data_IF_827097739101
#
_entry.id   IF_827097739101
#
_cell.length_a   1.000
_cell.length_b   1.000
_cell.length_c   1.000
_cell.angle_alpha   90.00
_cell.angle_beta   90.00
_cell.angle_gamma   90.00
#
_symmetry.space_group_name_H-M   'P 1'
#
loop_
_entity.id
_entity.type
_entity.pdbx_description
1 polymer ?
#
# COMPACT_ATOMS: atom_id res chain seq x y z
N UNK A 1 13.09 -0.39 11.71
CA UNK A 1 11.61 -0.67 10.63
C UNK A 1 12.88 -0.25 9.35
N UNK A 2 12.17 -1.32 8.53
CA UNK A 2 13.40 -1.30 7.13
C UNK A 2 11.96 -0.58 6.56
N UNK A 3 12.35 0.51 5.61
CA UNK A 3 11.37 1.28 4.83
C UNK A 3 11.16 0.75 3.57
N UNK A 4 12.13 -0.16 3.16
CA UNK A 4 12.45 -0.45 2.25
C UNK A 4 11.15 -1.72 2.28
N UNK A 5 11.18 -2.53 3.07
CA UNK A 5 10.03 -3.61 3.32
C UNK A 5 8.52 -3.43 3.43
N UNK A 6 8.36 -1.89 4.11
CA UNK A 6 7.13 -1.26 4.32
C UNK A 6 6.89 -1.05 3.20
N UNK A 7 7.58 -0.38 2.03
CA UNK A 7 7.21 -0.06 0.29
C UNK A 7 6.75 -1.13 -0.13
N UNK A 8 7.73 -2.47 0.03
CA UNK A 8 7.48 -3.63 -1.20
C UNK A 8 5.91 -3.97 -0.26
N UNK A 9 5.95 -4.00 0.76
CA UNK A 9 4.10 -4.95 1.68
C UNK A 9 2.97 -3.32 1.08
N UNK A 10 3.12 -2.37 0.56
CA UNK A 10 2.39 -1.34 0.61
C UNK A 10 1.97 -2.14 -1.00
N UNK A 11 3.65 -1.93 -2.18
CA UNK A 11 3.23 -2.29 -2.93
C UNK A 11 2.21 -4.00 -3.31
N UNK A 12 2.56 -4.87 -2.39
CA UNK A 12 1.46 -6.32 -2.50
C UNK A 12 -0.30 -6.09 -2.29
N UNK A 13 -0.10 -5.12 -1.20
CA UNK A 13 -1.30 -5.06 -0.86
C UNK A 13 -1.93 -3.82 -1.94
N UNK A 14 -1.61 -3.37 -2.94
CA UNK A 14 -2.11 -2.53 -3.81
C UNK A 14 -2.33 -3.06 -4.71
N UNK A 15 -1.60 -4.58 -5.19
CA UNK A 15 -1.71 -5.36 -6.34
C UNK A 15 -2.52 -6.72 -5.85
N UNK A 16 -2.79 -6.95 -4.44
CA UNK A 16 -4.06 -7.65 -4.07
C UNK A 16 -5.51 -7.04 -4.39
N UNK A 17 -5.53 -5.20 -3.65
CA UNK A 17 -6.98 -5.02 -3.98
C UNK A 17 -7.13 -5.42 -5.11
N UNK A 18 -6.33 -5.16 -6.26
CA UNK A 18 -6.69 -5.10 -7.80
C UNK A 18 -6.94 -6.75 -7.92
N UNK A 19 -6.55 -7.30 -7.35
CA UNK A 19 -6.70 -9.08 -8.01
C UNK A 19 -8.26 -9.21 -7.24
N UNK A 20 -8.16 -8.81 -5.94
CA UNK A 20 -9.74 -9.18 -5.68
C UNK A 20 -10.69 -7.56 -6.02
N UNK A 21 -10.49 -7.07 -7.19
CA UNK A 21 -11.64 -6.00 -7.71
C UNK A 21 -11.96 -5.29 -6.34
N UNK A 22 -11.20 -5.01 -5.55
CA UNK A 22 -11.13 -3.75 -4.81
C UNK A 22 -11.15 -2.35 -5.01
N UNK A 23 -11.53 -1.24 -4.58
CA UNK A 23 -11.07 0.02 -4.73
C UNK A 23 -9.65 0.61 -5.26
N UNK A 24 -9.41 1.23 -6.48
CA UNK A 24 -8.78 1.86 -7.13
C UNK A 24 -7.81 2.38 -6.32
N UNK A 25 -8.09 3.12 -4.89
CA UNK A 25 -7.49 4.20 -3.96
C UNK A 25 -7.56 3.16 -2.80
N UNK A 26 -6.25 3.71 -2.04
CA UNK A 26 -6.17 3.33 -0.34
C UNK A 26 -6.60 3.58 0.13
N UNK A 27 -7.73 2.37 0.80
CA UNK A 27 -8.89 2.22 1.71
C UNK A 27 -8.46 2.55 2.95
N UNK A 28 -9.04 2.45 4.33
CA UNK A 28 -8.43 2.60 5.82
C UNK A 28 -8.14 1.25 6.11
N UNK A 29 -8.61 0.17 5.43
CA UNK A 29 -8.06 -1.16 5.53
C UNK A 29 -6.83 -1.95 5.25
N UNK A 30 -6.51 -1.07 3.92
CA UNK A 30 -5.15 -1.14 3.65
C UNK A 30 -3.91 -0.45 4.78
N UNK A 31 -4.36 0.76 4.65
CA UNK A 31 -3.64 1.92 5.71
C UNK A 31 -3.41 0.78 6.98
N UNK A 32 -4.53 0.34 7.84
CA UNK A 32 -4.44 -0.33 9.15
C UNK A 32 -3.69 -1.74 8.97
N UNK A 33 -3.88 -2.42 7.76
CA UNK A 33 -2.35 -3.05 7.55
C UNK A 33 -1.16 -2.84 7.46
N UNK A 34 -0.90 -1.67 6.75
CA UNK A 34 0.35 -0.69 6.46
C UNK A 34 0.69 -0.33 8.24
N UNK A 35 -0.11 -0.16 9.12
CA UNK A 35 0.23 0.51 10.69
C UNK A 35 0.95 -0.67 11.27
N UNK A 36 0.20 -1.59 10.93
CA UNK A 36 0.23 -3.17 11.80
C UNK A 36 1.52 -3.32 11.20
N UNK A 37 2.22 -3.30 9.63
CA UNK A 37 3.52 -3.83 9.70
C UNK A 37 4.68 -3.27 9.74
N UNK A 38 4.14 -1.61 10.05
CA UNK A 38 5.16 -0.79 10.52
C UNK A 38 5.18 -0.61 12.17
N UNK A 39 4.22 -1.30 12.87
CA UNK A 39 4.32 -1.37 14.30
C UNK A 39 4.08 0.17 14.48
N UNK A 40 3.15 0.75 14.19
CA UNK A 40 2.61 1.82 14.65
C UNK A 40 1.41 2.21 15.12
N UNK A 41 1.05 2.94 16.00
CA UNK A 41 -0.34 3.06 16.14
C UNK A 41 -1.76 3.29 15.29
N UNK A 42 -1.38 4.36 14.54
CA UNK A 42 -2.22 5.08 14.04
C UNK A 42 -0.94 5.82 12.49
N UNK A 43 -1.81 5.94 11.51
CA UNK A 43 -1.21 6.09 10.23
C UNK A 43 -0.60 7.57 10.32
N UNK A 44 -1.11 8.61 11.51
CA UNK A 44 -0.46 9.65 11.79
C UNK A 44 1.17 9.92 12.47
N UNK A 45 1.58 8.77 12.98
CA UNK A 45 2.51 8.10 13.88
C UNK A 45 3.82 7.88 12.39
N UNK A 46 3.47 7.79 11.29
CA UNK A 46 4.40 7.85 10.39
C UNK A 46 4.48 9.24 9.66
N UNK A 47 6.02 9.17 9.45
CA UNK A 47 6.71 10.36 9.11
C UNK A 47 6.09 10.83 7.77
N UNK A 48 5.36 11.88 7.24
CA UNK A 48 4.74 12.41 6.37
C UNK A 48 5.68 11.50 4.86
N UNK A 49 7.19 11.76 4.66
CA UNK A 49 7.36 11.29 3.42
C UNK A 49 7.21 9.84 3.35
N UNK A 50 7.03 9.35 4.69
CA UNK A 50 7.22 7.73 4.44
C UNK A 50 5.15 7.42 3.94
N UNK A 51 4.42 8.50 4.18
CA UNK A 51 2.99 8.40 4.08
C UNK A 51 2.72 8.03 2.73
N UNK A 52 3.60 9.46 1.99
CA UNK A 52 3.73 9.56 0.74
C UNK A 52 4.47 8.56 -0.16
N UNK A 53 5.30 7.83 0.48
CA UNK A 53 5.90 6.63 0.02
C UNK A 53 5.38 5.42 -0.20
N UNK A 54 4.31 5.40 0.95
CA UNK A 54 3.90 4.33 0.94
C UNK A 54 2.46 4.33 0.28
N UNK A 55 1.80 5.29 -0.02
CA UNK A 55 0.58 5.70 -0.45
C UNK A 55 0.79 5.11 -2.59
N UNK A 56 2.13 5.99 -2.68
CA UNK A 56 2.74 5.78 -3.96
C UNK A 56 3.20 4.33 -4.22
N UNK A 57 3.93 3.88 -3.50
CA UNK A 57 4.00 2.38 -3.69
C UNK A 57 2.86 1.33 -3.87
N UNK A 58 1.42 1.44 -2.90
CA UNK A 58 0.49 1.03 -2.83
C UNK A 58 -0.40 1.20 -4.65
N UNK A 59 -0.39 2.07 -5.02
CA UNK A 59 -1.20 3.04 -6.37
C UNK A 59 -0.31 1.99 -7.38
N UNK A 60 1.16 2.18 -7.00
CA UNK A 60 2.22 1.50 -8.50
C UNK A 60 1.76 -0.16 -8.22
N UNK A 61 1.48 -1.05 -7.60
CA UNK A 61 1.27 -2.17 -6.92
C UNK A 61 -0.09 -2.28 -7.93
N UNK A 62 -1.29 -1.33 -7.64
CA UNK A 62 -2.71 -1.62 -7.98
C UNK A 62 -2.24 -1.07 -9.53
N UNK A 63 -1.74 -0.12 -10.31
CA UNK A 63 -1.59 0.04 -11.32
C UNK A 63 -1.20 -1.13 -12.42
N UNK A 64 0.51 -2.03 -11.71
CA UNK A 64 0.93 -3.03 -12.03
C UNK A 64 -0.09 -4.05 -12.30
N UNK A 65 -0.49 -4.57 -11.28
CA UNK A 65 -1.70 -5.31 -11.24
C UNK A 65 -2.42 -5.33 -12.65
N UNK A 66 -3.77 -3.77 -12.71
CA UNK A 66 -4.49 -3.71 -13.41
C UNK A 66 -3.89 -4.05 -14.90
N UNK A 67 -2.24 -3.56 -15.31
CA UNK A 67 -2.33 -3.65 -16.38
C UNK A 67 -1.93 -5.59 -17.06
N UNK A 68 -1.85 -6.07 -16.12
CA UNK A 68 -1.81 -7.62 -16.12
C UNK A 68 -3.48 -8.12 -16.20
N UNK A 69 -4.36 -7.91 -16.07
CA UNK A 69 -5.68 -8.26 -15.96
C UNK A 69 -6.32 -7.53 -17.63
N UNK A 70 -5.85 -6.41 -17.80
CA UNK A 70 -5.98 -5.63 -19.50
C UNK A 70 -4.85 -6.54 -20.10
N UNK A 71 -4.07 -7.13 -20.44
CA UNK A 71 -3.72 -7.87 -21.54
C UNK A 71 -3.85 -9.10 -21.85
#
# INVERSE_FOLDING_TARGET
MDKQKLLSSARSFGAEARANQRSSFMTKDDREDLIHTAGVAKWGDLPEELRDGLQAAWNEGFEAESKTYFS
#
